data_IF_103219941744
#
_entry.id   IF_103219941744
#
_cell.length_a   1.000
_cell.length_b   1.000
_cell.length_c   1.000
_cell.angle_alpha   90.00
_cell.angle_beta   90.00
_cell.angle_gamma   90.00
#
_symmetry.space_group_name_H-M   'P 1'
#
loop_
_entity.id
_entity.type
_entity.pdbx_description
1 polymer ?
#
# COMPACT_ATOMS: atom_id res chain seq x y z
N UNK A 1 -20.14 23.09 14.03
CA UNK A 1 -19.19 22.87 13.43
C UNK A 1 -18.07 21.80 12.80
N UNK A 2 -18.85 21.18 12.57
CA UNK A 2 -18.13 20.09 11.65
C UNK A 2 -16.47 20.70 10.98
N UNK A 3 -15.33 20.27 10.90
CA UNK A 3 -14.27 20.74 10.50
C UNK A 3 -14.00 19.89 9.73
N UNK A 4 -14.28 20.58 8.31
CA UNK A 4 -13.95 19.73 7.04
C UNK A 4 -12.84 19.20 7.25
N UNK A 5 -12.26 17.97 7.98
CA UNK A 5 -11.35 17.41 7.27
C UNK A 5 -11.32 16.07 6.24
N UNK A 6 -11.61 16.56 4.67
CA UNK A 6 -12.40 15.44 4.11
C UNK A 6 -10.94 14.85 3.80
N UNK A 7 -11.14 13.71 4.56
CA UNK A 7 -9.83 12.59 3.68
C UNK A 7 -8.71 12.97 4.18
N UNK A 8 -8.37 11.76 5.30
CA UNK A 8 -7.07 12.27 5.40
C UNK A 8 -6.24 10.73 5.03
N UNK A 9 -4.92 10.89 5.02
CA UNK A 9 -3.71 9.51 4.60
C UNK A 9 -3.33 9.23 5.36
N UNK A 10 -3.12 7.83 6.35
CA UNK A 10 -2.57 7.50 7.04
C UNK A 10 -1.58 6.71 6.59
N UNK A 11 -0.25 6.62 6.88
CA UNK A 11 1.13 5.86 6.05
C UNK A 11 1.71 5.22 7.36
N UNK A 12 1.77 3.66 7.27
CA UNK A 12 2.03 2.83 8.52
C UNK A 12 3.52 2.20 7.61
N UNK A 13 4.54 2.03 8.29
CA UNK A 13 5.92 1.17 7.55
C UNK A 13 6.24 0.37 8.49
N UNK A 14 6.40 -0.93 7.63
CA UNK A 14 6.01 -1.94 8.83
C UNK A 14 5.42 -2.53 10.32
N UNK A 15 4.07 -1.76 10.19
CA UNK A 15 3.38 -1.86 11.21
C UNK A 15 2.88 -3.28 11.69
N UNK A 16 2.89 -4.33 11.45
CA UNK A 16 2.88 -5.96 12.10
C UNK A 16 4.10 -6.31 12.55
N UNK A 17 4.96 -5.73 12.61
CA UNK A 17 6.98 -6.29 13.11
C UNK A 17 6.62 -6.33 14.23
N UNK A 18 7.01 -7.27 15.19
CA UNK A 18 6.55 -8.07 16.38
C UNK A 18 5.29 -8.01 17.05
N UNK A 19 4.30 -8.06 16.30
CA UNK A 19 2.74 -8.62 16.29
C UNK A 19 2.58 -10.19 16.43
N UNK A 20 1.67 -10.39 18.02
CA UNK A 20 1.41 -11.56 17.54
C UNK A 20 -0.60 -12.09 16.54
N UNK A 21 -0.32 -12.94 15.87
CA UNK A 21 -1.49 -13.28 14.96
C UNK A 21 -2.65 -12.57 15.59
N UNK A 22 -3.46 -12.61 16.51
CA UNK A 22 -4.39 -11.90 17.04
C UNK A 22 -4.06 -10.56 17.05
N UNK A 23 -3.62 -9.81 17.07
CA UNK A 23 -2.45 -8.47 16.75
C UNK A 23 -2.80 -7.88 15.93
N UNK A 24 -2.43 -8.79 14.92
CA UNK A 24 -1.92 -8.00 13.31
C UNK A 24 -3.76 -8.46 12.69
N UNK A 25 -4.85 -9.23 13.46
CA UNK A 25 -6.23 -9.23 13.27
C UNK A 25 -6.75 -7.80 13.22
N UNK A 26 -6.24 -7.28 14.50
CA UNK A 26 -7.23 -6.23 15.05
C UNK A 26 -6.57 -4.84 14.49
N UNK A 27 -4.96 -4.83 13.85
CA UNK A 27 -4.32 -3.99 12.90
C UNK A 27 -4.98 -4.24 11.62
N UNK A 28 -6.06 -4.91 10.88
CA UNK A 28 -6.43 -4.93 10.03
C UNK A 28 -7.89 -4.48 10.15
N UNK A 29 -8.74 -4.72 11.29
CA UNK A 29 -9.47 -4.18 11.38
C UNK A 29 -9.32 -3.01 11.72
N UNK A 30 -8.85 -1.89 12.47
CA UNK A 30 -8.08 -0.52 12.14
C UNK A 30 -8.09 -0.27 11.02
N UNK A 31 -7.60 -0.62 9.71
CA UNK A 31 -7.46 -0.53 8.41
C UNK A 31 -8.56 -0.19 8.07
N UNK A 32 -9.39 -0.99 8.05
CA UNK A 32 -11.02 -1.48 7.56
C UNK A 32 -11.91 -0.31 8.07
N UNK A 33 -11.49 -0.19 9.09
CA UNK A 33 -12.28 1.38 9.90
C UNK A 33 -11.94 3.01 9.42
N UNK A 34 -10.18 2.95 9.03
CA UNK A 34 -10.10 4.18 8.89
C UNK A 34 -10.49 4.44 7.03
N UNK A 35 -10.47 3.11 6.62
CA UNK A 35 -11.22 3.35 5.57
C UNK A 35 -12.59 3.85 5.21
N UNK A 36 -13.08 2.80 5.78
CA UNK A 36 -14.42 3.30 6.13
C UNK A 36 -14.83 4.28 6.31
N UNK A 37 -14.27 5.08 7.34
CA UNK A 37 -14.48 6.52 7.99
C UNK A 37 -14.06 7.22 6.27
N UNK A 38 -13.80 7.21 5.41
CA UNK A 38 -13.09 7.85 4.06
C UNK A 38 -12.29 8.35 4.19
N UNK A 39 -11.22 7.84 4.59
CA UNK A 39 -9.56 7.77 4.32
C UNK A 39 -8.98 6.92 3.33
N UNK A 40 -7.65 7.14 3.25
CA UNK A 40 -6.93 6.36 2.80
C UNK A 40 -5.45 5.59 3.74
N UNK A 41 -5.11 4.56 3.39
CA UNK A 41 -4.24 3.96 3.92
C UNK A 41 -3.21 3.40 3.51
N UNK A 42 -2.10 4.00 3.34
CA UNK A 42 -0.88 3.62 2.79
C UNK A 42 0.30 1.98 3.69
N UNK A 43 -0.06 0.93 3.07
CA UNK A 43 0.91 0.17 4.42
C UNK A 43 2.11 -0.18 3.34
N UNK A 44 3.16 -0.14 4.02
CA UNK A 44 4.68 -0.91 3.40
C UNK A 44 4.52 -2.14 4.61
N UNK A 45 4.82 -3.27 4.12
CA UNK A 45 4.56 -4.83 4.78
C UNK A 45 4.90 -5.52 3.70
N UNK A 46 5.54 -6.80 4.65
CA UNK A 46 5.81 -8.38 4.10
C UNK A 46 4.70 -9.35 4.41
N UNK A 47 3.38 -9.04 5.34
CA UNK A 47 2.85 -9.67 6.14
C UNK A 47 1.93 -10.22 4.79
N UNK A 48 1.38 -11.35 4.73
CA UNK A 48 0.62 -12.26 3.70
C UNK A 48 -0.47 -11.84 4.00
N UNK A 49 -1.48 -11.81 5.48
CA UNK A 49 -2.45 -11.49 5.41
C UNK A 49 -2.78 -9.79 5.56
N UNK A 50 -1.31 -8.43 5.65
CA UNK A 50 -1.97 -7.66 5.51
C UNK A 50 -1.77 -7.20 4.01
N UNK A 51 -1.13 -7.57 3.23
CA UNK A 51 -1.12 -7.76 1.34
C UNK A 51 -2.54 -8.21 1.22
N UNK A 52 -2.75 -9.28 1.61
CA UNK A 52 -4.18 -9.67 1.27
C UNK A 52 -5.34 -8.73 1.51
N UNK A 53 -5.31 -8.20 2.46
CA UNK A 53 -6.46 -7.38 2.64
C UNK A 53 -6.20 -5.83 1.97
N UNK A 54 -5.57 -5.53 1.37
CA UNK A 54 -5.53 -4.19 0.27
C UNK A 54 -5.73 -4.24 -1.33
N UNK A 55 -6.61 -2.83 -0.97
CA UNK A 55 -7.48 -2.80 -2.55
C UNK A 55 -6.92 -2.81 -3.32
N UNK A 56 -5.44 -2.14 -3.60
CA UNK A 56 -4.04 -2.18 -4.44
C UNK A 56 -2.98 -1.71 -4.16
N UNK A 57 -2.06 -3.10 -4.76
CA UNK A 57 -0.86 -3.39 -4.54
C UNK A 57 0.43 -2.36 -5.21
N UNK A 58 1.34 -1.93 -4.71
CA UNK A 58 2.68 -1.88 -5.58
C UNK A 58 3.64 -2.40 -4.99
N UNK A 59 4.07 -3.73 -6.21
CA UNK A 59 5.33 -4.30 -5.44
C UNK A 59 6.54 -3.49 -5.59
N UNK A 60 7.57 -3.55 -5.09
CA UNK A 60 8.83 -3.03 -5.38
C UNK A 60 9.68 -4.17 -5.05
N UNK A 61 10.56 -4.36 -6.29
CA UNK A 61 11.81 -5.10 -6.76
C UNK A 61 12.90 -5.34 -7.70
N UNK A 62 13.04 -6.28 -8.64
CA UNK A 62 12.93 -7.66 -7.65
C UNK A 62 13.58 -8.25 -6.60
N UNK A 63 14.77 -7.94 -6.49
CA UNK A 63 15.49 -7.63 -5.33
C UNK A 63 16.07 -6.92 -4.06
N UNK A 64 17.12 -7.32 -3.69
CA UNK A 64 17.12 -6.13 -2.58
C UNK A 64 18.59 -4.95 -3.43
N UNK A 65 18.89 -4.09 -2.56
CA UNK A 65 19.79 -3.07 -2.68
C UNK A 65 19.92 -2.43 -4.17
N UNK A 66 21.07 -2.88 -5.10
CA UNK A 66 20.96 -2.44 -6.51
C UNK A 66 20.29 -3.19 -7.34
N UNK A 67 19.78 -4.34 -6.93
CA UNK A 67 18.30 -5.34 -7.73
C UNK A 67 17.52 -4.53 -7.70
N UNK A 68 17.06 -3.78 -6.52
CA UNK A 68 15.66 -3.24 -6.33
C UNK A 68 15.39 -2.46 -6.90
N UNK A 69 14.44 -1.30 -6.11
CA UNK A 69 14.23 0.19 -6.74
C UNK A 69 12.90 0.30 -8.12
N UNK A 70 12.80 -0.84 -8.06
CA UNK A 70 12.10 -0.83 -9.44
C UNK A 70 10.15 -1.65 -9.72
N UNK A 71 9.57 -0.83 -10.13
CA UNK A 71 8.13 -1.20 -10.21
C UNK A 71 7.75 -2.50 -10.87
N UNK A 72 7.55 -3.81 -10.23
CA UNK A 72 6.84 -4.87 -10.82
C UNK A 72 5.88 -5.26 -10.85
N UNK A 73 5.07 -4.47 -9.78
CA UNK A 73 3.40 -4.65 -9.92
C UNK A 73 2.93 -3.24 -9.77
N UNK A 74 1.85 -2.87 -10.09
CA UNK A 74 0.96 -1.87 -9.31
C UNK A 74 -0.84 -2.25 -9.93
N UNK A 75 -2.12 -2.45 -9.20
CA UNK A 75 -3.02 -2.63 -9.69
C UNK A 75 -3.62 -3.73 -8.03
N UNK A 76 -4.97 -4.34 -8.86
CA UNK A 76 -5.59 -4.68 -7.75
C UNK A 76 -5.10 -5.69 -7.16
N UNK A 77 -5.58 -6.59 -6.66
CA UNK A 77 -5.17 -7.76 -5.41
C UNK A 77 -5.52 -9.12 -6.60
N UNK A 78 -6.57 -9.35 -6.81
CA UNK A 78 -6.43 -9.93 -8.31
C UNK A 78 -6.12 -10.15 -9.33
N UNK A 79 -5.37 -9.09 -9.82
CA UNK A 79 -4.55 -8.84 -11.21
C UNK A 79 -3.43 -9.29 -10.43
N UNK A 80 -3.17 -8.73 -9.38
CA UNK A 80 -1.71 -9.14 -8.26
C UNK A 80 -1.24 -10.50 -8.20
N UNK A 81 -1.99 -11.33 -7.92
CA UNK A 81 -1.87 -12.99 -7.87
C UNK A 81 -1.65 -13.48 -9.15
N UNK A 82 -2.20 -12.78 -10.32
CA UNK A 82 -2.21 -13.61 -11.90
C UNK A 82 -0.67 -13.00 -12.45
N UNK A 83 0.07 -11.91 -11.00
CA UNK A 83 1.45 -11.38 -11.84
C UNK A 83 2.40 -12.50 -12.04
N UNK A 84 3.44 -12.57 -13.41
CA UNK A 84 3.89 -13.64 -13.17
C UNK A 84 5.49 -13.28 -13.04
N UNK A 85 5.70 -11.89 -12.96
CA UNK A 85 7.23 -11.67 -12.48
C UNK A 85 7.15 -11.72 -10.78
N UNK A 86 6.26 -11.53 -10.51
CA UNK A 86 6.06 -11.64 -8.77
C UNK A 86 6.55 -12.69 -8.14
N UNK A 87 7.38 -12.41 -7.10
CA UNK A 87 7.87 -13.36 -6.51
C UNK A 87 7.12 -13.83 -5.39
N UNK A 88 6.30 -12.43 -4.96
CA UNK A 88 5.22 -12.77 -3.53
C UNK A 88 3.58 -13.22 -4.44
N UNK A 89 3.50 -13.03 -5.61
CA UNK A 89 2.20 -13.44 -6.13
C UNK A 89 2.08 -14.60 -6.02
N UNK A 90 3.28 -15.34 -6.66
CA UNK A 90 3.63 -16.57 -6.34
C UNK A 90 3.63 -17.34 -5.50
N UNK A 91 4.19 -16.84 -4.52
CA UNK A 91 3.88 -17.46 -2.70
C UNK A 91 2.75 -17.68 -2.35
N UNK A 92 2.23 -16.30 -2.66
CA UNK A 92 0.51 -16.36 -1.70
C UNK A 92 0.04 -17.18 -2.97
N UNK A 93 0.03 -17.39 -4.10
CA UNK A 93 -1.12 -18.31 -4.60
C UNK A 93 -0.84 -19.26 -4.40
N UNK A 94 0.09 -20.27 -3.99
CA UNK A 94 1.20 -21.62 -3.47
C UNK A 94 0.12 -21.70 -1.83
N UNK A 95 0.29 -20.45 -1.11
CA UNK A 95 -0.10 -20.44 0.30
C UNK A 95 -1.21 -21.03 0.18
N UNK A 96 -2.65 -21.01 -0.58
CA UNK A 96 -4.03 -21.27 -0.34
C UNK A 96 -4.81 -20.77 0.93
N UNK A 97 -3.79 -20.18 1.78
CA UNK A 97 -4.66 -19.94 3.16
C UNK A 97 -5.61 -19.12 3.28
N UNK A 98 -5.87 -18.17 2.55
CA UNK A 98 -6.17 -16.47 2.20
C UNK A 98 -7.41 -16.35 1.22
N UNK A 99 -7.25 -17.08 0.28
CA UNK A 99 -8.46 -17.46 -0.71
C UNK A 99 -9.72 -17.31 -0.23
N UNK A 100 -9.97 -18.11 0.84
CA UNK A 100 -11.03 -18.54 1.08
C UNK A 100 -11.86 -17.55 2.43
N UNK A 101 -10.73 -16.87 3.33
CA UNK A 101 -11.12 -16.27 4.19
C UNK A 101 -11.35 -14.57 4.26
N UNK A 102 -10.87 -14.14 3.42
CA UNK A 102 -10.92 -12.67 3.22
C UNK A 102 -11.77 -12.09 1.86
N UNK A 103 -12.40 -13.03 0.80
CA UNK A 103 -13.07 -12.91 0.09
C UNK A 103 -14.67 -12.16 0.30
N UNK A 104 -14.65 -11.71 1.16
CA UNK A 104 -16.38 -11.35 1.78
C UNK A 104 -16.11 -10.00 1.67
N UNK A 105 -14.53 -9.24 2.05
CA UNK A 105 -14.68 -7.63 2.28
C UNK A 105 -14.19 -6.78 0.98
N UNK A 106 -14.27 -7.69 -0.37
CA UNK A 106 -14.43 -6.84 -1.67
C UNK A 106 -15.43 -6.02 -2.02
N UNK A 107 -16.49 -6.67 -1.76
CA UNK A 107 -17.49 -6.73 -2.24
C UNK A 107 -18.17 -5.21 -1.98
N UNK A 108 -18.43 -4.64 -0.80
CA UNK A 108 -18.67 -4.19 0.26
C UNK A 108 -17.92 -2.47 0.16
N UNK A 109 -16.81 -2.61 -0.15
CA UNK A 109 -16.41 -0.67 0.22
C UNK A 109 -17.16 -0.10 -0.84
N UNK A 110 -17.64 1.40 -0.71
CA UNK A 110 -18.68 1.65 -1.41
C UNK A 110 -17.53 2.60 -2.61
N UNK A 111 -17.74 2.50 -3.77
CA UNK A 111 -16.93 2.95 -4.85
C UNK A 111 -17.05 4.40 -5.12
N UNK A 112 -16.61 5.46 -3.63
CA UNK A 112 -16.42 6.51 -3.57
C UNK A 112 -15.36 7.30 -4.17
N UNK A 113 -15.48 8.10 -5.43
CA UNK A 113 -14.68 8.48 -6.22
C UNK A 113 -13.65 8.11 -6.87
N UNK A 114 -13.22 7.09 -7.88
CA UNK A 114 -12.38 5.91 -8.61
C UNK A 114 -11.88 6.75 -9.18
N UNK A 115 -11.56 8.42 -9.28
CA UNK A 115 -10.76 8.80 -9.72
C UNK A 115 -9.60 9.76 -9.08
N UNK A 116 -9.67 9.74 -7.85
CA UNK A 116 -8.65 10.53 -7.07
C UNK A 116 -7.63 9.77 -7.46
N UNK A 117 -6.77 10.34 -7.36
CA UNK A 117 -5.11 9.45 -7.65
C UNK A 117 -3.94 10.36 -6.68
N UNK A 118 -3.01 9.82 -5.72
CA UNK A 118 -2.05 10.56 -6.01
C UNK A 118 -0.71 10.26 -7.12
N UNK A 119 -0.29 10.38 -7.45
CA UNK A 119 0.73 10.28 -8.27
C UNK A 119 1.99 10.56 -8.34
N UNK A 120 2.98 9.86 -8.38
CA UNK A 120 4.68 10.17 -8.14
C UNK A 120 5.35 9.81 -9.61
N UNK A 121 6.21 10.01 -9.64
CA UNK A 121 6.72 10.31 -11.53
C UNK A 121 7.94 10.21 -11.16
N UNK A 122 9.24 9.61 -11.63
CA UNK A 122 10.16 9.60 -11.63
C UNK A 122 11.14 9.54 -10.31
N UNK A 123 10.68 9.15 -9.62
CA UNK A 123 11.47 9.08 -8.22
C UNK A 123 12.72 8.27 -8.34
N UNK A 124 13.52 9.00 -7.94
CA UNK A 124 15.47 7.77 -8.14
C UNK A 124 15.73 8.26 -6.65
N UNK A 125 14.92 8.15 -5.73
CA UNK A 125 15.71 8.61 -3.95
C UNK A 125 16.23 6.94 -3.86
N UNK A 126 17.02 7.11 -3.37
CA UNK A 126 17.86 6.00 -2.49
C UNK A 126 18.51 4.98 -3.56
N UNK A 127 17.55 3.67 -3.69
CA UNK A 127 17.95 2.40 -4.90
C UNK A 127 16.77 2.56 -5.95
N UNK A 128 15.80 3.69 -5.95
CA UNK A 128 14.57 3.74 -6.83
C UNK A 128 15.00 4.20 -8.24
N UNK A 129 14.48 3.51 -9.07
CA UNK A 129 15.42 3.17 -10.62
C UNK A 129 14.07 4.03 -11.52
N UNK A 130 14.21 5.50 -11.36
CA UNK A 130 12.92 6.60 -12.18
C UNK A 130 11.61 5.71 -12.30
N UNK A 131 11.15 5.67 -10.95
CA UNK A 131 9.73 5.35 -10.05
C UNK A 131 8.69 6.12 -10.30
N UNK A 132 7.72 5.37 -11.19
CA UNK A 132 6.23 6.33 -11.50
C UNK A 132 5.22 5.34 -11.28
N UNK A 133 4.22 5.66 -10.51
CA UNK A 133 3.10 5.30 -9.73
C UNK A 133 1.87 5.87 -9.67
N UNK A 134 0.95 4.85 -9.17
CA UNK A 134 -0.56 5.85 -9.18
C UNK A 134 -1.28 5.29 -8.06
N UNK A 135 -1.47 6.21 -7.08
CA UNK A 135 -2.18 5.41 -5.90
C UNK A 135 -3.59 5.79 -5.40
N UNK A 136 -4.14 5.03 -5.93
CA UNK A 136 -5.83 5.10 -5.77
C UNK A 136 -6.36 5.96 -4.16
N UNK A 137 -6.94 7.04 -4.15
CA UNK A 137 -7.10 7.71 -2.47
C UNK A 137 -8.74 6.84 -1.83
N UNK A 138 -8.79 6.83 -0.58
CA UNK A 138 -9.84 6.34 -0.19
C UNK A 138 -9.74 4.13 -0.07
N UNK A 139 -8.43 4.24 0.00
CA UNK A 139 -8.35 2.62 -0.40
C UNK A 139 -7.58 2.24 0.80
N UNK A 140 -7.29 0.62 1.12
CA UNK A 140 -6.07 0.24 1.66
C UNK A 140 -5.04 0.07 0.26
N UNK A 141 -4.00 0.74 0.68
CA UNK A 141 -2.92 0.63 -0.36
C UNK A 141 -1.54 -0.05 0.12
N UNK A 142 -1.32 -1.23 -0.20
CA UNK A 142 0.11 -2.13 0.06
C UNK A 142 1.16 -1.97 -0.56
N UNK A 143 2.04 -1.43 -0.04
CA UNK A 143 3.35 -1.66 -0.55
C UNK A 143 4.11 -2.77 -0.06
N UNK A 144 4.75 -3.70 -1.38
CA UNK A 144 5.07 -4.94 -1.44
C UNK A 144 6.57 -5.14 -1.63
N UNK A 145 7.43 -6.14 -1.43
CA UNK A 145 8.39 -6.51 -1.81
C UNK A 145 9.63 -7.14 -1.08
N UNK A 146 10.43 -7.75 -1.27
CA UNK A 146 11.53 -8.67 -0.45
C UNK A 146 12.26 -7.33 0.60
N UNK A 147 12.43 -7.75 1.72
CA UNK A 147 13.51 -7.01 2.51
C UNK A 147 14.19 -6.55 1.81
N UNK A 148 14.61 -5.01 1.79
CA UNK A 148 15.63 -4.04 0.80
C UNK A 148 15.48 -4.48 -0.49
N UNK A 149 14.81 -4.21 -0.93
CA UNK A 149 14.09 -3.86 -2.31
C UNK A 149 13.55 -2.56 -2.49
N UNK A 150 13.92 -1.53 -1.55
CA UNK A 150 13.37 0.15 -1.55
C UNK A 150 11.79 0.09 -1.12
N UNK A 151 11.13 -1.06 -0.78
CA UNK A 151 9.99 -0.52 -0.25
C UNK A 151 9.00 0.78 0.26
N UNK A 152 9.78 1.00 1.40
CA UNK A 152 9.73 2.63 2.27
C UNK A 152 10.03 3.47 1.36
N UNK A 153 11.18 3.39 0.67
CA UNK A 153 11.39 4.54 -0.15
C UNK A 153 10.77 5.82 -1.00
N UNK A 154 9.55 5.21 -1.51
CA UNK A 154 8.50 5.88 -2.14
C UNK A 154 7.32 6.81 -1.00
N UNK A 155 7.71 5.67 -0.02
CA UNK A 155 6.39 6.05 0.85
C UNK A 155 7.41 7.41 1.60
N UNK A 156 7.94 6.77 2.32
CA UNK A 156 9.50 7.86 3.46
C UNK A 156 10.04 8.78 2.89
N UNK A 157 10.54 8.67 2.29
CA UNK A 157 11.45 9.51 1.42
C UNK A 157 10.42 10.07 0.28
N UNK A 158 9.95 9.86 -0.44
CA UNK A 158 9.34 10.34 -1.72
C UNK A 158 7.71 11.29 -1.68
N UNK A 159 6.96 10.18 -1.22
CA UNK A 159 5.07 10.93 -0.91
C UNK A 159 5.42 11.81 0.58
N UNK A 160 5.73 11.28 1.64
CA UNK A 160 5.55 12.38 3.35
C UNK A 160 6.62 13.35 3.14
N UNK A 161 7.37 14.04 2.13
CA UNK A 161 8.08 14.93 2.44
C UNK A 161 7.70 15.79 1.28
N UNK A 162 7.02 15.43 0.47
CA UNK A 162 5.94 16.30 -0.70
C UNK A 162 4.70 16.73 -0.22
N UNK A 163 4.15 15.93 0.35
CA UNK A 163 2.88 16.12 1.44
C UNK A 163 3.28 17.24 2.51
N UNK A 164 3.84 17.01 2.75
CA UNK A 164 4.25 18.30 4.13
C UNK A 164 4.78 19.52 3.17
N UNK A 165 5.68 19.29 2.36
CA UNK A 165 5.57 20.47 1.45
C UNK A 165 4.35 21.33 1.26
N UNK A 166 3.44 20.92 0.35
CA UNK A 166 2.32 20.92 -0.08
C UNK A 166 1.51 21.68 0.92
N UNK A 167 0.99 20.86 1.93
CA UNK A 167 0.55 21.04 2.84
C UNK A 167 1.52 22.48 3.97
N UNK A 168 2.27 22.69 3.81
CA UNK A 168 2.71 23.87 4.74
C UNK A 168 2.73 25.47 3.65
N UNK A 169 2.32 24.87 1.75
CA UNK A 169 2.54 26.34 1.26
C UNK A 169 0.72 26.29 0.72
N UNK A 170 0.03 25.39 1.47
CA UNK A 170 -1.36 25.81 2.21
C UNK A 170 -1.87 26.37 2.82
N UNK A 171 -0.68 26.99 4.13
CA UNK A 171 -1.14 27.42 5.28
C UNK A 171 -0.75 28.44 5.12
N UNK A 172 -1.61 29.49 4.47
CA UNK A 172 -1.20 30.87 4.26
C UNK A 172 -2.81 31.40 4.36
#
# INVERSE_FOLDING_TARGET
>A
IMSDFDSLTFIFDEPSVGLHEREKEKLIQVFQEIVAAGNTVIVVEHDERIISIADYIVEIGPGAGAEGGKLIFQGNYNDFLNCKDSIIAKYLKESNYFIENYKHHMDTAPILHSDNKLCIRGANINNLKNLSLSIPLYRIVGFAGVSGSGKSSPVAHTIVPKLKQILRNRVI
#
